data_IF_049596384179
#
_entry.id   IF_049596384179
#
_cell.length_a   1.000
_cell.length_b   1.000
_cell.length_c   1.000
_cell.angle_alpha   90.00
_cell.angle_beta   90.00
_cell.angle_gamma   90.00
#
_symmetry.space_group_name_H-M   'P 1'
#
loop_
_entity.id
_entity.type
_entity.pdbx_description
1 polymer ?
#
# COMPACT_ATOMS: atom_id res chain seq x y z
N UNK A 1 5.93 35.58 32.07
CA UNK A 1 5.25 34.14 31.45
C UNK A 1 6.58 33.61 30.05
N UNK A 2 7.12 32.79 31.30
CA UNK A 2 8.40 31.87 30.35
C UNK A 2 8.14 31.00 29.88
N UNK A 3 7.64 30.51 28.54
CA UNK A 3 7.03 29.95 27.70
C UNK A 3 8.47 29.14 27.41
N UNK A 4 8.33 27.29 28.22
CA UNK A 4 8.95 26.50 27.43
C UNK A 4 9.18 26.34 25.97
N UNK A 5 9.83 27.38 25.43
CA UNK A 5 9.84 27.01 23.64
C UNK A 5 10.46 25.41 23.57
N UNK A 6 11.36 24.67 24.41
CA UNK A 6 11.57 23.17 23.94
C UNK A 6 10.04 22.44 24.18
N UNK A 7 9.26 22.35 24.82
CA UNK A 7 8.00 21.99 24.99
C UNK A 7 7.27 22.11 23.78
N UNK A 8 7.31 23.67 23.06
CA UNK A 8 6.43 23.88 22.20
C UNK A 8 7.55 23.19 20.98
N UNK A 9 8.81 23.26 21.20
CA UNK A 9 9.40 22.54 19.73
C UNK A 9 9.22 21.06 19.37
N UNK A 10 9.24 20.72 20.88
CA UNK A 10 8.94 19.23 20.64
C UNK A 10 7.62 18.75 20.38
N UNK A 11 6.83 19.55 20.63
CA UNK A 11 4.80 19.22 20.24
C UNK A 11 4.96 19.58 18.61
N UNK A 12 5.47 20.24 18.53
CA UNK A 12 6.02 20.55 16.26
C UNK A 12 6.30 19.62 15.75
N UNK A 13 7.50 18.72 16.19
CA UNK A 13 8.35 17.86 16.01
C UNK A 13 7.30 16.29 15.91
N UNK A 14 7.02 16.51 17.54
CA UNK A 14 6.09 15.37 18.07
C UNK A 14 4.62 15.32 16.90
N UNK A 15 4.06 16.07 16.14
CA UNK A 15 2.75 16.61 15.16
C UNK A 15 3.40 16.53 14.24
N UNK A 16 4.78 16.78 13.56
CA UNK A 16 4.85 16.22 12.06
C UNK A 16 5.67 14.72 12.10
N UNK A 17 6.05 14.35 13.36
CA UNK A 17 6.06 13.05 13.72
C UNK A 17 4.60 11.64 13.36
N UNK A 18 3.60 12.31 13.85
CA UNK A 18 2.24 11.91 13.93
C UNK A 18 1.75 11.85 12.55
N UNK A 19 2.07 13.47 11.81
CA UNK A 19 1.04 13.37 10.50
C UNK A 19 1.87 12.44 9.15
N UNK A 20 3.13 12.28 9.52
CA UNK A 20 3.44 11.10 8.11
C UNK A 20 3.27 9.86 9.04
N UNK A 21 2.26 9.18 10.04
CA UNK A 21 1.68 8.36 10.34
C UNK A 21 0.33 8.07 9.96
N UNK A 22 -0.25 9.56 9.89
CA UNK A 22 -1.69 9.88 9.59
C UNK A 22 -1.69 10.22 8.00
N UNK A 23 -0.15 10.23 7.48
CA UNK A 23 -0.51 10.51 5.93
C UNK A 23 -0.86 8.90 5.27
N UNK A 24 0.33 8.16 6.13
CA UNK A 24 -0.14 6.85 5.24
C UNK A 24 -1.39 6.19 5.44
N UNK A 25 -2.10 6.61 6.60
CA UNK A 25 -3.21 6.57 6.80
C UNK A 25 -4.66 6.71 6.03
N UNK A 26 -4.30 7.84 5.12
CA UNK A 26 -5.30 8.61 4.25
C UNK A 26 -6.29 7.80 3.30
N UNK A 27 -7.46 8.07 3.40
CA UNK A 27 -8.40 7.76 2.59
C UNK A 27 -7.74 8.27 1.35
N UNK A 28 -7.92 6.24 0.56
CA UNK A 28 -7.80 6.13 -0.88
C UNK A 28 -8.98 7.43 -1.71
N UNK A 29 -8.78 7.70 -2.83
CA UNK A 29 -9.57 8.22 -3.78
C UNK A 29 -11.06 7.13 -3.92
N UNK A 30 -12.19 7.62 -3.91
CA UNK A 30 -13.38 6.96 -4.08
C UNK A 30 -13.20 5.73 -5.56
N UNK A 31 -12.63 6.39 -6.39
CA UNK A 31 -12.27 5.22 -7.59
C UNK A 31 -11.35 4.23 -7.47
N UNK A 32 -10.74 4.35 -6.02
CA UNK A 32 -9.64 3.06 -5.74
C UNK A 32 -10.49 1.98 -5.21
N UNK A 33 -10.05 0.94 -5.98
CA UNK A 33 -10.25 -0.62 -5.38
C UNK A 33 -8.82 -0.87 -4.84
N UNK A 34 -9.46 -1.33 -3.59
CA UNK A 34 -8.09 -1.55 -2.50
C UNK A 34 -8.68 -3.08 -2.01
N UNK A 35 -7.26 -3.58 -2.34
CA UNK A 35 -6.96 -5.16 -2.35
C UNK A 35 -6.36 -5.54 -1.09
N UNK A 36 -7.63 -5.83 -0.21
CA UNK A 36 -7.15 -6.08 1.36
C UNK A 36 -6.59 -7.20 1.80
N UNK A 37 -6.47 -8.35 0.78
CA UNK A 37 -5.87 -9.71 1.72
C UNK A 37 -5.74 -10.43 -0.23
N UNK A 38 -4.51 -10.77 -0.30
CA UNK A 38 -4.31 -11.81 -1.54
C UNK A 38 -2.98 -12.78 -0.91
N UNK A 39 -3.67 -13.73 -1.04
CA UNK A 39 -3.18 -15.40 -0.25
C UNK A 39 -3.17 -16.41 -1.78
N UNK A 40 -1.78 -17.13 -1.24
CA UNK A 40 -2.19 -18.40 -1.98
C UNK A 40 -1.60 -19.20 -0.83
N UNK A 41 -2.16 -20.94 -1.00
CA UNK A 41 -1.71 -21.99 0.25
C UNK A 41 -0.24 -22.02 -0.92
N UNK A 42 0.31 -22.25 0.54
CA UNK A 42 2.41 -22.79 -0.07
C UNK A 42 2.62 -23.81 -1.11
N UNK A 43 1.59 -24.86 -1.23
CA UNK A 43 1.61 -26.01 -1.96
C UNK A 43 1.75 -25.35 -3.73
N UNK A 44 0.80 -24.41 -3.62
CA UNK A 44 0.04 -23.86 -4.67
C UNK A 44 1.26 -22.60 -5.84
N UNK A 45 1.90 -22.36 -4.77
CA UNK A 45 2.69 -21.02 -5.40
C UNK A 45 3.73 -21.52 -6.59
N UNK A 46 4.37 -20.57 -7.32
CA UNK A 46 5.11 -20.28 -8.52
C UNK A 46 4.31 -20.62 -9.48
N UNK A 47 2.96 -20.91 -9.48
CA UNK A 47 2.12 -21.84 -10.82
C UNK A 47 1.40 -20.27 -11.08
N UNK A 48 1.94 -18.91 -11.09
CA UNK A 48 1.06 -17.72 -11.30
C UNK A 48 -0.54 -17.65 -10.92
N UNK A 49 -0.85 -18.10 -9.95
CA UNK A 49 -1.56 -17.90 -9.26
C UNK A 49 -2.26 -16.27 -8.41
N UNK A 50 -1.55 -16.05 -8.20
CA UNK A 50 -1.12 -14.71 -7.17
C UNK A 50 -1.39 -13.66 -8.25
N UNK A 51 -0.69 -13.67 -10.14
CA UNK A 51 -1.28 -12.53 -10.73
C UNK A 51 -2.36 -13.39 -11.43
N UNK A 52 -3.06 -14.51 -11.49
CA UNK A 52 -4.36 -14.69 -12.07
C UNK A 52 -5.32 -13.68 -11.04
N UNK A 53 -4.89 -14.15 -10.13
CA UNK A 53 -6.03 -13.04 -8.82
C UNK A 53 -5.96 -11.87 -8.70
N UNK A 54 -4.65 -11.29 -9.47
CA UNK A 54 -4.72 -9.65 -9.48
C UNK A 54 -5.28 -9.46 -10.94
N UNK A 55 -5.16 -10.01 -11.74
CA UNK A 55 -5.98 -9.73 -13.01
C UNK A 55 -7.48 -9.69 -13.06
N UNK A 56 -7.89 -10.89 -11.52
CA UNK A 56 -9.23 -10.71 -11.29
C UNK A 56 -9.95 -9.78 -10.55
N UNK A 57 -8.80 -9.12 -9.84
CA UNK A 57 -9.10 -7.86 -9.20
C UNK A 57 -9.11 -6.50 -10.03
N UNK A 58 -8.62 -6.93 -10.91
CA UNK A 58 -8.35 -5.32 -11.98
C UNK A 58 -9.83 -6.09 -12.94
N UNK A 59 -9.99 -6.79 -13.20
CA UNK A 59 -11.39 -7.04 -14.06
C UNK A 59 -12.71 -6.61 -13.26
N UNK A 60 -12.66 -6.82 -11.73
CA UNK A 60 -13.15 -6.57 -10.82
C UNK A 60 -13.86 -4.66 -10.23
N UNK A 61 -12.15 -4.31 -10.63
CA UNK A 61 -11.92 -2.98 -10.32
C UNK A 61 -12.67 -1.95 -11.63
N UNK A 62 -12.66 -2.49 -12.69
CA UNK A 62 -12.98 -2.16 -13.99
C UNK A 62 -14.38 -1.82 -13.84
N UNK A 63 -15.25 -3.47 -13.62
CA UNK A 63 -16.76 -3.49 -13.26
C UNK A 63 -17.35 -2.65 -12.75
N UNK A 64 -16.46 -1.92 -11.24
CA UNK A 64 -16.52 -1.21 -10.34
C UNK A 64 -16.50 0.39 -10.67
N UNK A 65 -16.33 0.50 -12.08
CA UNK A 65 -15.72 2.21 -12.27
C UNK A 65 -14.24 2.62 -11.27
N UNK A 66 -13.72 1.62 -11.00
CA UNK A 66 -12.33 2.32 -10.13
C UNK A 66 -11.81 2.18 -11.37
N UNK A 67 -10.55 3.10 -11.21
CA UNK A 67 -9.29 3.68 -12.37
C UNK A 67 -8.19 3.38 -11.56
N UNK A 68 -8.14 3.13 -10.17
CA UNK A 68 -6.84 2.55 -9.34
C UNK A 68 -7.11 1.54 -8.47
N UNK A 69 -6.05 -0.05 -9.23
CA UNK A 69 -6.18 -0.50 -8.04
C UNK A 69 -5.19 -0.18 -6.57
N UNK A 70 -5.06 -0.53 -5.60
CA UNK A 70 -4.17 0.12 -4.32
C UNK A 70 -4.41 -1.12 -3.33
N UNK A 71 -2.52 -1.70 -2.97
CA UNK A 71 -2.46 -2.21 -1.78
C UNK A 71 -1.43 -1.77 -0.90
N UNK A 72 -1.35 -2.50 0.30
CA UNK A 72 -0.22 -2.28 1.39
C UNK A 72 0.09 -3.50 1.73
N UNK A 73 1.93 -3.49 1.53
CA UNK A 73 2.77 -4.84 1.57
C UNK A 73 3.40 -4.18 2.41
N UNK A 74 3.85 -5.49 3.30
CA UNK A 74 4.96 -5.42 3.62
C UNK A 74 6.70 -5.28 3.44
N UNK A 75 7.47 -4.66 3.86
CA UNK A 75 8.59 -4.01 3.39
C UNK A 75 9.50 -5.11 3.40
N UNK A 76 8.91 -6.17 4.30
CA UNK A 76 9.65 -7.74 3.82
C UNK A 76 9.21 -8.69 3.49
N UNK A 77 8.13 -8.35 2.65
CA UNK A 77 7.20 -9.54 1.74
C UNK A 77 8.01 -9.02 0.10
N UNK A 78 8.83 -9.78 0.07
CA UNK A 78 10.17 -9.57 -1.09
C UNK A 78 9.54 -10.39 -2.31
N UNK A 79 8.67 -11.36 -1.60
CA UNK A 79 7.88 -12.41 -2.74
C UNK A 79 6.49 -11.90 -3.25
N UNK A 80 5.74 -11.11 -2.68
CA UNK A 80 4.57 -10.53 -2.99
C UNK A 80 4.88 -9.08 -3.79
N UNK A 81 6.07 -8.30 -3.29
CA UNK A 81 6.73 -7.05 -4.09
C UNK A 81 6.72 -7.00 -6.04
N UNK A 82 7.43 -8.59 -5.67
CA UNK A 82 7.87 -9.33 -6.74
C UNK A 82 6.96 -9.60 -7.97
N UNK A 83 5.61 -9.84 -7.38
CA UNK A 83 4.77 -10.11 -8.08
C UNK A 83 3.71 -9.04 -8.29
N UNK A 84 3.61 -8.20 -7.48
CA UNK A 84 3.34 -6.70 -7.49
C UNK A 84 3.77 -5.98 -8.59
N UNK A 85 4.89 -5.66 -8.55
CA UNK A 85 6.01 -5.10 -9.55
C UNK A 85 6.06 -5.54 -11.03
N UNK A 86 5.77 -6.84 -11.13
CA UNK A 86 5.48 -7.77 -12.54
C UNK A 86 4.27 -7.87 -12.82
N UNK A 87 3.43 -7.09 -12.33
CA UNK A 87 1.68 -7.19 -12.47
C UNK A 87 1.31 -5.25 -12.77
N UNK A 88 2.21 -4.63 -12.94
CA UNK A 88 2.44 -3.46 -13.02
C UNK A 88 2.19 -2.05 -11.99
N UNK A 89 2.31 -2.56 -10.81
CA UNK A 89 1.96 -1.70 -9.71
C UNK A 89 3.30 -1.20 -9.69
N UNK A 90 3.15 0.46 -8.61
CA UNK A 90 4.32 1.08 -8.79
C UNK A 90 4.49 1.31 -6.58
N UNK A 91 4.91 1.90 -6.35
CA UNK A 91 5.13 1.98 -5.31
C UNK A 91 4.47 3.54 -5.04
N UNK A 92 3.28 4.14 -4.60
CA UNK A 92 2.99 5.15 -4.13
C UNK A 92 3.14 6.00 -2.95
N UNK A 93 3.69 4.96 -1.80
CA UNK A 93 3.62 5.61 -0.70
C UNK A 93 4.55 4.68 0.61
N UNK A 94 5.08 5.12 1.17
CA UNK A 94 5.78 4.09 2.49
C UNK A 94 5.76 5.02 3.75
N UNK A 95 5.21 3.86 5.00
CA UNK A 95 5.31 3.75 6.37
C UNK A 95 6.64 3.92 6.66
N UNK A 96 6.72 5.10 7.91
CA UNK A 96 8.42 5.07 8.42
C UNK A 96 8.51 3.27 8.85
N UNK A 97 9.58 3.23 8.63
CA UNK A 97 10.47 1.67 8.85
C UNK A 97 11.05 2.00 10.47
N UNK A 98 10.22 0.86 11.27
CA UNK A 98 10.52 0.55 12.45
C UNK A 98 11.51 -0.91 12.95
N UNK A 99 12.38 -0.89 13.75
CA UNK A 99 12.73 -2.32 14.48
C UNK A 99 12.13 -2.69 15.64
N UNK A 100 11.37 -3.75 15.04
CA UNK A 100 10.75 -4.59 16.36
C UNK A 100 11.29 -5.87 16.22
N UNK A 101 11.80 -6.59 17.47
CA UNK A 101 11.91 -7.51 17.69
C UNK A 101 13.35 -8.19 17.08
N UNK A 102 14.26 -6.64 16.47
CA UNK A 102 15.20 -7.19 15.53
C UNK A 102 15.35 -7.70 13.72
N UNK A 103 13.30 -6.83 13.50
CA UNK A 103 12.49 -7.08 12.24
C UNK A 103 12.14 -6.11 11.66
N UNK A 104 12.51 -5.67 10.61
CA UNK A 104 11.88 -4.26 10.41
C UNK A 104 10.31 -4.20 9.74
N UNK A 105 9.76 -3.08 10.38
CA UNK A 105 8.18 -3.37 10.59
C UNK A 105 8.13 -1.66 9.59
N UNK A 106 7.47 -2.30 8.42
CA UNK A 106 6.87 -1.19 7.43
C UNK A 106 6.18 -1.54 6.70
N UNK A 107 5.42 -0.67 5.73
CA UNK A 107 4.39 -0.55 4.46
C UNK A 107 4.96 -0.18 3.91
N UNK A 108 4.56 -0.43 2.75
CA UNK A 108 4.52 0.34 1.20
C UNK A 108 3.54 -0.07 0.67
N UNK A 109 2.84 1.21 0.47
CA UNK A 109 1.75 1.16 -0.52
C UNK A 109 1.82 1.42 -1.87
N UNK A 110 1.10 0.62 -2.72
CA UNK A 110 1.47 -0.28 -3.86
C UNK A 110 0.60 0.38 -5.26
N UNK A 111 0.01 1.12 -6.05
CA UNK A 111 -1.02 1.11 -6.90
C UNK A 111 -0.69 0.86 -8.62
N UNK A 112 -1.57 0.64 -9.18
CA UNK A 112 -1.62 0.66 -10.54
C UNK A 112 -2.95 1.07 -11.18
N UNK A 113 -3.13 1.65 -12.40
CA UNK A 113 -4.01 2.02 -13.20
C UNK A 113 -4.49 1.38 -13.38
N UNK A 114 -5.60 1.18 -13.64
CA UNK A 114 -6.32 0.14 -14.36
C UNK A 114 -7.03 0.38 -15.72
N UNK A 115 -6.61 -0.22 -17.12
CA UNK A 115 -6.79 0.07 -18.42
C UNK A 115 -8.16 -0.26 -18.39
N UNK A 116 -8.48 1.19 -18.93
CA UNK A 116 -9.86 1.47 -19.30
C UNK A 116 -10.10 0.30 -20.91
N UNK A 117 -10.81 -0.58 -20.69
CA UNK A 117 -11.35 -1.27 -21.78
C UNK A 117 -12.86 -0.17 -22.11
N UNK A 118 -12.49 0.56 -22.55
CA UNK A 118 -14.06 1.15 -23.62
C UNK A 118 -14.70 -0.24 -24.24
N UNK A 119 -16.27 -0.09 -23.66
CA UNK A 119 -16.79 -0.29 -24.61
C UNK A 119 -16.90 0.16 -25.91
N UNK A 120 -16.56 -0.81 -26.95
CA UNK A 120 -16.42 -0.46 -28.37
C UNK A 120 -17.86 -0.54 -29.06
#
# INVERSE_FOLDING_TARGET
MQYAGWRVIRMVWMGIRLSHIFNFAQQLPDDTFYIQILATYSQFRRNGIGRRLLAQAEALAAAHNCHTLALDVSVTNTNAIRVYEFSGFKVADRSPVKTVHGKPLGMQRMVKQVAYHGAI
#
